data_IF_045354342937
#
_entry.id   IF_045354342937
#
_cell.length_a   1.000
_cell.length_b   1.000
_cell.length_c   1.000
_cell.angle_alpha   90.00
_cell.angle_beta   90.00
_cell.angle_gamma   90.00
#
_symmetry.space_group_name_H-M   'P 1'
#
loop_
_entity.id
_entity.type
_entity.pdbx_description
1 polymer ?
#
# COMPACT_ATOMS: atom_id res chain seq x y z
N UNK A 1 13.66 6.94 -5.18
CA UNK A 1 11.91 6.27 -5.77
C UNK A 1 11.23 4.95 -4.93
N UNK A 2 10.55 5.42 -4.12
CA UNK A 2 9.72 4.23 -3.63
C UNK A 2 9.60 3.44 -4.56
N UNK A 3 9.14 1.97 -4.20
CA UNK A 3 8.43 1.01 -4.76
C UNK A 3 7.98 0.14 -4.03
N UNK A 4 6.52 0.49 -4.65
CA UNK A 4 5.23 -0.53 -4.05
C UNK A 4 5.78 -2.23 -3.75
N UNK A 5 6.46 -2.81 -4.46
CA UNK A 5 6.72 -3.88 -3.72
C UNK A 5 7.73 -4.06 -2.86
N UNK A 6 8.48 -2.85 -2.80
CA UNK A 6 9.63 -2.96 -1.49
C UNK A 6 8.76 -2.67 -0.31
N UNK A 7 7.85 -1.42 -0.33
CA UNK A 7 6.41 -1.15 0.83
C UNK A 7 5.79 -2.16 1.11
N UNK A 8 5.38 -3.44 -0.04
CA UNK A 8 4.31 -4.55 -0.04
C UNK A 8 5.18 -5.48 1.23
N UNK A 9 5.97 -5.72 0.06
CA UNK A 9 6.96 -6.74 1.57
C UNK A 9 6.99 -6.54 2.89
N UNK A 10 8.08 -5.03 2.86
CA UNK A 10 8.23 -4.70 4.59
C UNK A 10 7.65 -4.24 5.60
N UNK A 11 6.26 -3.42 5.22
CA UNK A 11 5.06 -3.31 5.90
C UNK A 11 4.32 -4.35 5.92
N UNK A 12 3.84 -5.21 4.91
CA UNK A 12 2.73 -6.16 5.06
C UNK A 12 3.49 -7.77 5.17
N UNK A 13 3.82 -7.82 4.15
CA UNK A 13 4.65 -9.39 4.11
C UNK A 13 5.41 -9.63 5.21
N UNK A 14 6.42 -9.29 5.20
CA UNK A 14 8.12 -9.84 6.42
C UNK A 14 7.35 -9.73 7.97
N UNK A 15 6.65 -8.49 7.85
CA UNK A 15 5.97 -8.72 10.04
C UNK A 15 4.95 -9.42 9.96
N UNK A 16 3.92 -10.21 8.79
CA UNK A 16 2.64 -10.61 9.79
C UNK A 16 3.14 -12.58 8.70
N UNK A 17 2.29 -12.86 10.06
CA UNK A 17 2.07 -14.73 9.29
C UNK A 17 0.52 -14.35 8.73
N UNK A 18 0.33 -15.40 7.84
CA UNK A 18 -1.35 -15.09 7.35
C UNK A 18 -1.18 -17.06 7.48
N UNK A 19 -2.53 -17.41 8.15
CA UNK A 19 -2.52 -18.74 8.31
C UNK A 19 -3.67 -19.34 7.50
N UNK A 20 -4.20 -18.55 6.10
CA UNK A 20 -4.54 -19.48 5.28
C UNK A 20 -4.75 -18.04 3.98
N UNK A 21 -5.19 -18.82 2.76
CA UNK A 21 -4.96 -17.57 1.69
C UNK A 21 -6.47 -16.14 1.73
N UNK A 22 -7.39 -16.96 2.87
CA UNK A 22 -8.43 -15.39 2.81
C UNK A 22 -8.39 -14.86 3.61
N UNK A 23 -7.23 -14.53 4.63
CA UNK A 23 -6.51 -13.99 5.70
C UNK A 23 -5.22 -12.99 4.96
N UNK A 24 -4.59 -13.71 3.79
CA UNK A 24 -3.69 -12.58 2.98
C UNK A 24 -4.44 -12.39 2.08
N UNK A 25 -5.41 -12.36 1.39
CA UNK A 25 -6.49 -11.56 0.32
C UNK A 25 -6.97 -10.33 1.16
N UNK A 26 -7.74 -10.92 2.45
CA UNK A 26 -7.99 -9.31 3.25
C UNK A 26 -7.23 -8.44 3.43
N UNK A 27 -6.28 -9.26 4.16
CA UNK A 27 -4.81 -8.10 4.13
C UNK A 27 -4.41 -7.26 2.86
N UNK A 28 -4.39 -7.86 1.75
CA UNK A 28 -3.52 -7.37 0.87
C UNK A 28 -4.33 -6.13 0.08
N UNK A 29 -5.84 -6.79 0.36
CA UNK A 29 -6.83 -5.64 -0.72
C UNK A 29 -6.69 -4.22 0.32
N UNK A 30 -6.58 -4.82 1.81
CA UNK A 30 -6.84 -3.54 2.96
C UNK A 30 -5.33 -2.72 2.36
N UNK A 31 -4.18 -3.14 2.76
CA UNK A 31 -2.97 -2.62 1.95
C UNK A 31 -2.86 -1.23 0.90
N UNK A 32 -3.23 -1.95 0.29
CA UNK A 32 -3.15 -1.33 -1.21
C UNK A 32 -4.22 -0.77 -1.56
N UNK A 33 -5.76 -0.91 -1.02
CA UNK A 33 -6.70 0.56 -1.93
C UNK A 33 -6.98 1.04 -0.48
N UNK A 34 -6.52 0.95 0.68
CA UNK A 34 -6.74 1.53 2.12
C UNK A 34 -5.61 2.29 1.96
N UNK A 35 -4.46 1.61 2.75
CA UNK A 35 -3.04 2.06 3.00
C UNK A 35 -2.20 2.53 1.56
N UNK A 36 -1.88 1.73 1.24
CA UNK A 36 -1.02 2.23 -0.10
C UNK A 36 -1.59 3.43 -0.98
N UNK A 37 -2.95 3.47 -1.68
CA UNK A 37 -3.88 4.28 -2.23
C UNK A 37 -4.11 5.25 -1.98
N UNK A 38 -4.36 5.48 -0.47
CA UNK A 38 -5.52 6.44 -0.32
C UNK A 38 -4.98 7.10 1.09
N UNK A 39 -4.38 6.78 1.81
CA UNK A 39 -3.37 7.12 3.59
C UNK A 39 -1.92 7.40 3.36
N UNK A 40 -1.09 6.81 2.26
CA UNK A 40 -0.07 6.46 2.47
C UNK A 40 0.67 7.61 1.51
N UNK A 41 1.42 8.99 1.91
CA UNK A 41 1.66 10.03 1.00
C UNK A 41 3.12 9.47 0.73
N UNK A 42 3.73 9.67 -0.54
CA UNK A 42 4.86 9.82 -1.92
C UNK A 42 5.31 10.42 -1.60
N UNK A 43 6.74 10.42 -2.00
CA UNK A 43 7.62 11.53 -1.62
C UNK A 43 8.12 12.05 -3.44
N UNK A 44 7.36 11.02 -4.21
CA UNK A 44 7.70 11.24 -5.75
C UNK A 44 6.18 11.92 -6.00
N UNK A 45 5.07 11.97 -5.36
CA UNK A 45 3.45 12.58 -5.70
C UNK A 45 3.65 13.98 -5.12
N UNK A 46 4.69 14.90 -4.63
CA UNK A 46 4.71 15.73 -4.09
C UNK A 46 3.99 15.47 -2.64
N UNK A 47 4.50 14.74 -1.84
CA UNK A 47 4.21 13.95 -0.64
C UNK A 47 2.22 14.05 -1.14
N UNK A 48 1.60 13.60 -2.14
CA UNK A 48 0.26 13.09 -2.14
C UNK A 48 0.53 11.86 -1.98
N UNK A 49 -0.90 11.36 -1.76
CA UNK A 49 -0.98 9.19 -2.28
C UNK A 49 -1.30 9.90 -3.45
N UNK A 50 -1.24 7.97 -3.82
CA UNK A 50 -1.54 7.76 -5.29
C UNK A 50 -3.11 8.20 -5.96
N UNK A 51 -3.89 8.15 -4.92
CA UNK A 51 -5.53 8.58 -5.46
C UNK A 51 -5.23 10.03 -5.77
N UNK A 52 -4.79 10.82 -4.60
CA UNK A 52 -4.84 12.08 -5.23
C UNK A 52 -3.94 12.98 -5.60
N UNK A 53 -2.83 12.51 -6.36
CA UNK A 53 -1.99 12.38 -7.48
C UNK A 53 -3.19 12.24 -8.90
N UNK A 54 -3.50 11.31 -8.88
CA UNK A 54 -4.21 10.45 -9.96
C UNK A 54 -5.74 11.76 -9.98
N UNK A 55 -6.20 12.18 -9.24
CA UNK A 55 -7.75 13.03 -9.31
C UNK A 55 -7.15 14.27 -9.00
N UNK A 56 -6.08 15.19 -8.38
CA UNK A 56 -5.50 16.66 -8.31
C UNK A 56 -5.27 17.40 -9.71
N UNK A 57 -6.31 17.52 -10.23
CA UNK A 57 -6.22 18.39 -11.27
C UNK A 57 -5.80 19.89 -11.27
#
# INVERSE_FOLDING_TARGET
>A
MERFYNTLKNELIYPNHFYDAASLDEALNRYVYVWYNHVRPHSYNDWKTPFEARYAG
#
